data_IF_231756330690
#
_entry.id   IF_231756330690
#
_cell.length_a   1.000
_cell.length_b   1.000
_cell.length_c   1.000
_cell.angle_alpha   90.00
_cell.angle_beta   90.00
_cell.angle_gamma   90.00
#
_symmetry.space_group_name_H-M   'P 1'
#
loop_
_entity.id
_entity.type
_entity.pdbx_description
1 polymer ?
#
# COMPACT_ATOMS: atom_id res chain seq x y z
N UNK A 1 19.30 12.56 8.56
CA UNK A 1 19.78 10.82 8.01
C UNK A 1 19.16 10.33 6.92
N UNK A 2 19.68 11.30 5.62
CA UNK A 2 19.24 11.01 4.45
C UNK A 2 19.23 9.96 3.62
N UNK A 3 18.14 9.49 3.90
CA UNK A 3 17.92 8.22 2.54
C UNK A 3 17.96 8.44 1.31
N UNK A 4 19.32 9.49 0.66
CA UNK A 4 19.37 9.56 -0.62
C UNK A 4 19.93 8.39 -1.72
N UNK A 5 19.28 7.43 -1.43
CA UNK A 5 19.37 6.16 -2.49
C UNK A 5 18.12 5.25 -3.03
N UNK A 6 17.15 5.32 -2.11
CA UNK A 6 15.49 4.43 -2.66
C UNK A 6 15.02 5.53 -3.50
N UNK A 7 14.72 4.52 -4.85
CA UNK A 7 14.11 5.37 -6.28
C UNK A 7 12.80 6.03 -6.22
N UNK A 8 12.41 6.92 -6.41
CA UNK A 8 10.98 7.46 -6.29
C UNK A 8 10.23 6.89 -6.43
N UNK A 9 9.52 5.65 -6.01
CA UNK A 9 8.12 5.37 -6.52
C UNK A 9 6.68 5.59 -5.95
N UNK A 10 5.93 6.04 -7.07
CA UNK A 10 4.62 6.60 -6.99
C UNK A 10 4.15 5.31 -6.45
N UNK A 11 3.19 5.40 -5.95
CA UNK A 11 1.83 4.15 -5.99
C UNK A 11 0.63 4.81 -5.91
N UNK A 12 -0.20 3.72 -6.62
CA UNK A 12 -1.61 3.81 -6.62
C UNK A 12 -2.44 3.02 -5.86
N UNK A 13 -3.26 3.15 -4.84
CA UNK A 13 -3.91 2.62 -3.75
C UNK A 13 -5.02 2.91 -4.17
N UNK A 14 -6.25 1.32 -3.88
CA UNK A 14 -7.33 1.41 -3.91
C UNK A 14 -7.54 1.86 -2.16
N UNK A 15 -8.62 2.52 -1.99
CA UNK A 15 -9.27 3.36 -1.25
C UNK A 15 -7.80 3.38 0.26
N UNK A 16 -6.41 3.76 -0.54
CA UNK A 16 -5.32 4.05 0.02
C UNK A 16 -4.47 3.18 1.18
N UNK A 17 -5.25 2.08 0.61
CA UNK A 17 -4.73 0.28 1.30
C UNK A 17 -3.95 -0.72 0.08
N UNK A 18 -4.83 -0.99 -0.75
CA UNK A 18 -4.62 -2.05 -1.85
C UNK A 18 -3.88 -1.79 -3.02
N UNK A 19 -2.31 -1.73 -2.86
CA UNK A 19 -1.68 -2.00 -3.98
C UNK A 19 -2.69 -2.00 -5.33
N UNK A 20 -2.62 -1.35 -6.09
CA UNK A 20 -3.01 -1.25 -8.05
C UNK A 20 -1.68 -1.43 -8.65
N UNK A 21 -1.09 -0.32 -8.82
CA UNK A 21 0.37 -0.02 -9.46
C UNK A 21 1.54 0.37 -8.83
N UNK A 22 2.26 0.32 -8.88
CA UNK A 22 3.49 1.12 -8.89
C UNK A 22 4.09 1.72 -9.97
N UNK A 23 4.95 3.06 -10.23
CA UNK A 23 5.77 3.49 -11.27
C UNK A 23 6.78 3.93 -10.47
N UNK A 24 8.12 3.60 -10.95
CA UNK A 24 9.63 4.03 -10.28
C UNK A 24 10.68 3.76 -10.80
N UNK A 25 12.25 3.96 -10.06
CA UNK A 25 13.02 3.67 -10.87
C UNK A 25 13.47 2.03 -10.03
N UNK A 26 12.87 1.25 -9.37
CA UNK A 26 12.57 0.11 -9.41
C UNK A 26 11.85 -0.82 -9.93
N UNK A 27 10.89 -0.22 -10.85
CA UNK A 27 10.08 -0.98 -12.06
C UNK A 27 9.14 -0.65 -11.92
N UNK A 28 8.34 -1.19 -12.94
CA UNK A 28 6.71 -0.91 -12.80
C UNK A 28 5.89 -1.94 -12.59
N UNK A 29 4.86 -1.93 -11.55
CA UNK A 29 3.98 -2.99 -11.53
C UNK A 29 3.16 -2.47 -11.39
N UNK A 30 1.85 -3.18 -12.23
CA UNK A 30 0.43 -3.10 -12.11
C UNK A 30 -0.25 -4.81 -11.79
N UNK A 31 -1.41 -4.61 -11.11
CA UNK A 31 -2.38 -5.58 -10.55
C UNK A 31 -3.45 -5.54 -10.83
N UNK A 32 -4.02 -6.08 -11.34
CA UNK A 32 -5.32 -6.58 -12.19
C UNK A 32 -6.34 -7.32 -11.38
N UNK A 33 -6.81 -6.86 -10.89
CA UNK A 33 -7.66 -8.12 -9.38
C UNK A 33 -9.18 -8.45 -10.27
N UNK A 34 -9.19 -10.11 -9.89
CA UNK A 34 -9.85 -10.77 -10.85
C UNK A 34 -11.70 -10.35 -10.08
N UNK A 35 -11.49 -9.76 -8.20
CA UNK A 35 -12.59 -10.12 -7.91
C UNK A 35 -12.90 -8.75 -7.33
N UNK A 36 -14.34 -8.68 -6.41
CA UNK A 36 -14.01 -7.35 -6.23
C UNK A 36 -13.40 -6.21 -4.96
N UNK A 37 -12.84 -5.87 -5.17
CA UNK A 37 -11.92 -5.14 -3.79
C UNK A 37 -13.08 -4.64 -3.03
N UNK A 38 -14.55 -3.91 -2.96
CA UNK A 38 -15.08 -3.27 -2.04
C UNK A 38 -15.78 -4.64 -1.17
N UNK A 39 -15.80 -5.49 -1.27
CA UNK A 39 -16.14 -6.82 -0.10
C UNK A 39 -15.29 -6.78 0.93
N UNK A 40 -14.24 -6.22 0.99
CA UNK A 40 -13.22 -6.01 1.98
C UNK A 40 -13.58 -5.10 3.10
N UNK A 41 -14.63 -4.22 2.52
CA UNK A 41 -15.34 -3.32 3.12
C UNK A 41 -16.60 -3.12 3.98
N UNK A 42 -17.23 -3.04 5.00
CA UNK A 42 -16.15 -2.51 6.12
C UNK A 42 -15.16 -3.24 6.91
N UNK A 43 -14.20 -2.47 7.01
CA UNK A 43 -13.22 -2.98 7.62
C UNK A 43 -13.38 -3.43 9.37
N UNK A 44 -12.91 -4.65 9.98
CA UNK A 44 -13.15 -5.26 11.18
C UNK A 44 -11.88 -5.93 11.46
N UNK A 45 -11.65 -5.86 13.03
CA UNK A 45 -10.51 -6.55 13.39
C UNK A 45 -11.28 -7.81 13.23
N UNK A 46 -10.41 -8.76 12.59
CA UNK A 46 -11.34 -10.13 12.16
C UNK A 46 -11.36 -10.33 11.17
N UNK A 47 -11.95 -9.35 10.66
CA UNK A 47 -12.24 -9.39 9.11
C UNK A 47 -10.83 -10.11 7.97
N UNK A 48 -11.03 -11.19 7.18
CA UNK A 48 -10.55 -11.13 6.58
C UNK A 48 -11.14 -11.64 5.02
N UNK A 49 -9.81 -11.62 3.77
CA UNK A 49 -10.35 -11.59 2.30
C UNK A 49 -9.28 -11.86 1.78
N UNK A 50 -9.49 -12.72 0.73
CA UNK A 50 -8.49 -13.23 -0.38
C UNK A 50 -8.80 -12.77 -1.73
N UNK A 51 -7.98 -11.75 -2.44
CA UNK A 51 -8.42 -11.56 -3.77
C UNK A 51 -6.99 -11.61 -4.89
N UNK A 52 -7.79 -12.66 -6.06
CA UNK A 52 -6.83 -13.02 -6.98
C UNK A 52 -6.70 -11.64 -8.20
N UNK A 53 -5.50 -11.97 -8.41
CA UNK A 53 -5.57 -10.77 -9.55
C UNK A 53 -4.43 -11.45 -10.29
N UNK A 54 -4.22 -10.83 -11.63
CA UNK A 54 -2.84 -11.02 -12.55
C UNK A 54 -1.75 -9.70 -12.77
N UNK A 55 -0.42 -10.59 -12.33
CA UNK A 55 0.35 -9.04 -12.82
C UNK A 55 0.41 -8.89 -14.40
N UNK A 56 0.16 -7.78 -14.63
CA UNK A 56 0.26 -6.79 -16.10
C UNK A 56 1.66 -6.94 -16.51
N UNK A 57 2.94 -7.20 -15.72
CA UNK A 57 4.08 -6.82 -15.93
C UNK A 57 4.94 -7.55 -15.52
N UNK A 58 5.75 -8.73 -15.96
CA UNK A 58 6.52 -9.31 -15.14
C UNK A 58 6.22 -10.31 -14.69
N UNK A 59 5.28 -10.77 -15.06
CA UNK A 59 4.52 -12.23 -14.41
C UNK A 59 4.67 -13.12 -15.49
N UNK A 60 4.92 -15.15 -15.14
CA UNK A 60 4.29 -15.81 -15.93
C UNK A 60 2.88 -16.06 -16.38
N UNK A 61 2.37 -16.25 -17.29
CA UNK A 61 0.35 -16.29 -17.82
C UNK A 61 0.16 -17.91 -16.93
N UNK A 62 1.13 -18.75 -16.25
CA UNK A 62 0.23 -19.94 -15.69
C UNK A 62 0.34 -19.38 -14.02
N UNK A 63 1.46 -18.36 -13.48
CA UNK A 63 1.40 -17.97 -12.20
C UNK A 63 -0.07 -17.42 -11.67
N UNK A 64 -0.67 -18.46 -10.32
CA UNK A 64 -1.81 -17.78 -9.38
C UNK A 64 -1.33 -17.34 -8.74
N UNK A 65 -1.51 -15.61 -8.78
CA UNK A 65 -1.72 -14.82 -7.64
C UNK A 65 -2.92 -14.51 -7.12
N UNK A 66 -2.80 -14.69 -5.75
CA UNK A 66 -3.32 -13.97 -4.87
C UNK A 66 -3.33 -12.82 -3.64
N UNK A 67 -3.67 -12.42 -3.06
CA UNK A 67 -3.51 -11.06 -1.92
C UNK A 67 -4.36 -11.38 -0.87
N UNK A 68 -3.84 -12.27 0.47
CA UNK A 68 -4.55 -12.70 1.50
C UNK A 68 -4.62 -11.13 2.27
N UNK A 69 -5.55 -10.63 3.21
CA UNK A 69 -5.58 -9.63 3.38
C UNK A 69 -6.47 -10.07 5.07
N UNK A 70 -5.97 -9.80 6.15
CA UNK A 70 -6.21 -9.87 7.40
C UNK A 70 -6.72 -8.56 8.63
N UNK A 71 -7.75 -7.96 8.81
CA UNK A 71 -7.72 -7.16 9.96
C UNK A 71 -7.02 -7.75 11.42
N UNK A 72 -5.73 -6.88 11.88
CA UNK A 72 -5.38 -7.97 13.24
C UNK A 72 -5.77 -7.62 14.18
N UNK A 73 -5.34 -6.10 14.54
CA UNK A 73 -5.51 -5.46 15.97
C UNK A 73 -6.25 -4.01 15.42
N UNK A 74 -6.60 -2.67 16.79
CA UNK A 74 -7.31 -1.57 16.12
C UNK A 74 -6.48 -1.04 17.75
N UNK A 75 -5.57 0.33 16.89
CA UNK A 75 -5.10 1.06 18.06
C UNK A 75 -5.17 2.52 17.85
N UNK A 76 -5.34 3.24 18.71
CA UNK A 76 -4.48 4.61 18.54
C UNK A 76 -3.16 5.00 18.19
N UNK A 77 -2.90 5.88 16.61
CA UNK A 77 -1.40 5.84 16.13
C UNK A 77 -1.47 6.97 15.79
N UNK A 78 -0.12 7.45 17.08
CA UNK A 78 0.18 9.01 17.13
C UNK A 78 1.01 9.65 15.33
N UNK A 79 0.41 10.44 14.83
CA UNK A 79 1.06 10.90 13.80
C UNK A 79 1.24 12.52 13.78
N UNK A 80 2.67 13.24 14.21
CA UNK A 80 2.61 14.60 14.25
C UNK A 80 1.64 14.60 15.56
N UNK A 81 0.98 15.63 15.30
CA UNK A 81 0.10 16.18 16.66
C UNK A 81 -1.27 15.91 16.59
N UNK A 82 -1.55 14.92 16.31
CA UNK A 82 -2.55 14.04 16.14
C UNK A 82 -2.74 12.54 15.94
N UNK A 83 -3.96 11.89 16.83
CA UNK A 83 -3.77 10.60 17.40
C UNK A 83 -4.55 10.06 16.15
N UNK A 84 -4.58 9.15 15.35
CA UNK A 84 -5.73 8.47 14.47
C UNK A 84 -6.08 6.74 15.47
N UNK A 85 -7.58 6.68 14.85
CA UNK A 85 -7.80 5.55 15.25
C UNK A 85 -7.08 4.61 13.99
N UNK A 86 -6.77 3.50 14.20
CA UNK A 86 -6.23 3.00 13.39
C UNK A 86 -6.65 0.93 13.08
N UNK A 87 -6.31 0.68 11.73
CA UNK A 87 -6.29 -1.07 11.71
C UNK A 87 -4.95 -1.38 11.19
N UNK A 88 -4.82 -2.51 11.75
CA UNK A 88 -3.40 -3.04 11.32
C UNK A 88 -3.67 -4.08 10.66
N UNK A 89 -3.75 -3.68 9.41
CA UNK A 89 -4.20 -5.24 8.12
C UNK A 89 -2.56 -5.79 7.60
N UNK A 90 -2.43 -7.24 7.80
CA UNK A 90 -1.38 -7.69 7.68
C UNK A 90 -1.83 -8.34 5.88
N UNK A 91 -0.57 -8.13 4.86
CA UNK A 91 -1.04 -8.56 3.87
C UNK A 91 -0.39 -10.01 3.71
N UNK A 92 -0.82 -10.59 2.68
CA UNK A 92 0.31 -11.82 2.31
C UNK A 92 -0.05 -12.41 1.09
N UNK A 93 0.83 -11.65 0.05
CA UNK A 93 1.06 -12.06 -1.28
C UNK A 93 1.20 -13.38 -1.79
N UNK A 94 0.51 -14.03 -2.02
CA UNK A 94 0.51 -15.90 -2.64
C UNK A 94 1.50 -16.11 -4.18
N UNK A 95 1.93 -16.62 -4.69
CA UNK A 95 2.04 -17.11 -5.99
C UNK A 95 2.26 -18.68 -5.89
N UNK A 96 0.97 -18.90 -6.72
CA UNK A 96 0.58 -20.30 -6.18
C UNK A 96 0.53 -21.10 -5.53
N UNK A 97 -0.17 -20.41 -4.25
CA UNK A 97 -0.74 -20.64 -2.86
C UNK A 97 0.58 -21.23 -1.66
N UNK A 98 1.52 -20.18 -2.44
CA UNK A 98 3.03 -20.16 -1.20
C UNK A 98 2.73 -18.43 -0.90
N UNK A 99 3.42 -18.15 0.51
CA UNK A 99 3.66 -16.89 0.31
C UNK A 99 4.78 -16.24 -0.21
N UNK A 100 4.63 -15.20 -0.66
CA UNK A 100 5.92 -14.95 -1.70
C UNK A 100 6.34 -13.60 -0.96
N UNK A 101 5.20 -12.73 -0.13
CA UNK A 101 5.58 -11.03 0.44
C UNK A 101 4.78 -11.55 1.37
N UNK A 102 4.80 -10.63 2.81
CA UNK A 102 4.11 -10.37 4.08
C UNK A 102 4.47 -9.00 4.69
N UNK A 103 3.51 -8.38 4.56
CA UNK A 103 3.79 -7.38 6.18
C UNK A 103 2.44 -6.77 6.01
N UNK A 104 2.24 -5.54 7.14
CA UNK A 104 1.55 -5.00 7.70
C UNK A 104 1.50 -3.62 7.56
N UNK A 105 0.22 -3.18 6.83
CA UNK A 105 -0.51 -2.20 7.01
C UNK A 105 -0.73 -1.22 7.94
N UNK A 106 -0.62 0.09 8.83
CA UNK A 106 -1.34 0.72 9.61
C UNK A 106 -1.86 1.86 9.11
N UNK A 107 -3.54 1.16 9.09
CA UNK A 107 -4.59 2.07 7.93
C UNK A 107 -5.11 2.51 8.76
N UNK A 108 -5.70 4.54 8.80
CA UNK A 108 -6.68 4.94 8.64
C UNK A 108 -7.91 4.29 8.10
N UNK A 109 -9.34 4.19 8.62
CA UNK A 109 -10.64 4.29 7.65
C UNK A 109 -10.95 5.79 7.48
N UNK A 110 -10.56 6.38 8.56
CA UNK A 110 -11.59 7.73 8.49
C UNK A 110 -10.54 8.47 7.37
N UNK A 111 -9.56 8.43 7.15
CA UNK A 111 -8.66 9.30 6.44
C UNK A 111 -8.33 8.68 4.77
N UNK A 112 -9.13 7.28 5.16
CA UNK A 112 -8.82 6.52 4.06
C UNK A 112 -7.28 6.06 3.48
N UNK A 113 -6.22 6.07 4.28
CA UNK A 113 -4.89 6.11 3.82
C UNK A 113 -4.13 5.40 4.46
N UNK A 114 -3.00 4.74 4.37
CA UNK A 114 -1.85 3.44 4.84
C UNK A 114 -1.09 4.75 5.61
N UNK A 115 -0.26 4.98 6.75
CA UNK A 115 0.04 5.66 7.45
C UNK A 115 1.60 5.11 7.63
N UNK A 116 1.82 3.87 7.79
CA UNK A 116 2.80 3.21 8.38
C UNK A 116 2.64 1.96 7.31
N UNK A 117 3.92 1.46 6.73
CA UNK A 117 3.94 -0.16 7.13
C UNK A 117 4.99 -0.63 8.29
N UNK A 118 4.91 -1.59 8.17
CA UNK A 118 5.51 -2.81 9.36
C UNK A 118 5.85 -4.20 8.46
N UNK A 119 7.24 -4.18 8.31
CA UNK A 119 7.74 -5.59 7.90
C UNK A 119 8.33 -6.54 9.17
N UNK A 120 8.15 -7.84 8.74
CA UNK A 120 8.87 -8.51 9.85
C UNK A 120 7.89 -8.82 11.38
N UNK A 121 6.45 -7.80 11.44
CA UNK A 121 5.85 -7.34 12.42
C UNK A 121 6.07 -8.96 14.00
N UNK A 122 6.72 -8.49 14.64
CA UNK A 122 6.64 -9.24 16.09
C UNK A 122 8.02 -10.53 15.91
N UNK A 123 9.08 -10.06 15.27
CA UNK A 123 10.29 -10.94 15.13
C UNK A 123 11.19 -9.73 15.57
N UNK A 124 12.51 -10.11 15.85
CA UNK A 124 13.64 -9.11 15.85
C UNK A 124 14.47 -8.65 14.98
N UNK A 125 13.61 -8.33 13.74
CA UNK A 125 13.96 -7.87 12.34
C UNK A 125 12.71 -6.89 12.09
N UNK A 126 11.57 -6.64 13.16
CA UNK A 126 10.54 -5.52 12.78
C UNK A 126 11.20 -4.19 12.35
N UNK A 127 10.77 -3.78 11.02
CA UNK A 127 10.79 -2.65 10.66
C UNK A 127 9.63 -1.91 10.16
N UNK A 128 9.45 -0.83 10.54
CA UNK A 128 8.60 0.23 11.14
C UNK A 128 8.58 1.67 10.14
N UNK A 129 7.86 1.31 8.78
CA UNK A 129 8.31 3.01 7.60
C UNK A 129 6.70 3.62 7.81
N UNK A 130 6.87 5.18 8.63
CA UNK A 130 5.93 5.79 8.84
C UNK A 130 6.30 7.06 7.60
N UNK A 131 5.19 6.87 7.10
CA UNK A 131 5.03 8.06 6.41
C UNK A 131 4.75 9.46 7.04
N UNK A 132 5.83 10.48 6.71
CA UNK A 132 5.97 11.71 7.00
C UNK A 132 4.80 12.78 6.53
N UNK A 133 4.70 12.43 5.27
CA UNK A 133 3.86 13.48 4.56
C UNK A 133 2.79 12.83 3.55
N UNK A 134 1.31 12.80 3.46
CA UNK A 134 0.66 12.02 2.43
C UNK A 134 0.11 13.04 1.91
N UNK A 135 0.27 13.20 0.30
CA UNK A 135 -0.65 14.79 -0.57
C UNK A 135 -1.99 13.65 -1.35
N UNK A 136 -2.56 14.59 -1.02
CA UNK A 136 -3.83 13.83 -2.65
C UNK A 136 -2.91 14.09 -4.06
N UNK A 137 -3.24 13.52 -4.54
CA UNK A 137 -2.88 13.56 -6.15
C UNK A 137 -3.51 14.93 -6.93
N UNK A 138 -3.46 15.79 -7.21
CA UNK A 138 -4.21 16.41 -7.67
C UNK A 138 -4.03 18.17 -7.25
N UNK A 139 -3.69 18.39 -6.44
CA UNK A 139 -3.47 19.90 -6.49
C UNK A 139 -1.87 20.70 -6.34
N UNK A 140 -1.36 19.70 -7.76
CA UNK A 140 -0.35 20.92 -8.45
C UNK A 140 -1.26 21.23 -9.38
N UNK A 141 -2.13 22.71 -9.14
CA UNK A 141 -2.38 23.81 -10.25
C UNK A 141 -1.20 23.87 -11.67
N UNK A 142 -1.06 23.10 -12.65
CA UNK A 142 -0.04 23.33 -13.14
C UNK A 142 0.43 24.79 -13.81
N UNK A 143 1.03 25.23 -12.96
CA UNK A 143 1.58 26.45 -13.78
C UNK A 143 2.83 26.05 -14.28
N UNK A 144 2.30 26.03 -15.85
CA UNK A 144 3.21 26.25 -16.86
C UNK A 144 3.29 27.79 -17.10
N UNK A 145 4.74 27.98 -16.49
CA UNK A 145 5.77 29.49 -16.46
C UNK A 145 5.89 29.26 -18.10
N UNK A 146 5.28 29.36 -18.87
CA UNK A 146 5.96 29.50 -20.78
C UNK A 146 7.27 30.81 -20.41
N UNK A 147 8.23 30.16 -20.39
CA UNK A 147 9.63 31.59 -20.36
C UNK A 147 9.51 32.34 -22.10
N UNK A 148 9.41 33.38 -22.19
CA UNK A 148 9.75 34.17 -23.45
C UNK A 148 10.92 33.88 -23.99
N UNK A 149 10.76 33.62 -25.08
CA UNK A 149 12.02 33.54 -26.03
C UNK A 149 12.45 34.78 -26.35
N UNK A 150 14.01 35.16 -25.91
CA UNK A 150 14.81 35.80 -26.26
C UNK A 150 16.17 35.56 -26.41
#
# INVERSE_FOLDING_TARGET
>A
MDFNGAGSQKQFLYRGLIGLASLGDDGNNSQYFLSDLESFWPLKVGARRSFEFLLLDGGETDDKWSLDLTVTKQRAFPMRFCNYLVLYVSFDIRKNGKSDQKWTAVYSPDLQVTLATIDDEGTEDETMVAYDVIEPLGTGRATSVERPEE
#
